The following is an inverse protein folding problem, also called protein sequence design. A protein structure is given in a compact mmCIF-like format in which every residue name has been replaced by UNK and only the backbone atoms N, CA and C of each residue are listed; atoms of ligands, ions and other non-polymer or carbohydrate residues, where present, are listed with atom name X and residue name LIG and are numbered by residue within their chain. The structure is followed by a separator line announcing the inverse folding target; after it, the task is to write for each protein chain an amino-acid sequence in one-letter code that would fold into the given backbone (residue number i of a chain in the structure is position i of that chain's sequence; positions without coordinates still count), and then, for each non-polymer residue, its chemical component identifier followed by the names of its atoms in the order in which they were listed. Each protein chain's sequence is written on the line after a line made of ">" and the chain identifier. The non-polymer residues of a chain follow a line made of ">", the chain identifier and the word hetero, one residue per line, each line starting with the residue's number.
data_IF_659276002830
#
_entry.id   IF_659276002830
#
_cell.length_a   1.000
_cell.length_b   1.000
_cell.length_c   1.000
_cell.angle_alpha   90.00
_cell.angle_beta   90.00
_cell.angle_gamma   90.00
#
_symmetry.space_group_name_H-M   'P 1'
#
loop_
_entity.id
_entity.type
_entity.pdbx_description
1 polymer ?
#
# COMPACT_ATOMS: atom_id res chain seq x y z
N UNK A 1 16.23 -2.24 8.80
CA UNK A 1 16.55 -1.43 7.69
C UNK A 1 15.42 -0.14 8.09
N UNK A 2 13.94 -1.04 8.43
CA UNK A 2 12.84 -0.61 8.93
C UNK A 2 12.59 -0.03 10.23
N UNK A 3 13.82 -0.38 10.96
CA UNK A 3 13.85 -0.02 12.28
C UNK A 3 14.66 0.92 12.82
N UNK A 4 15.59 1.13 11.95
CA UNK A 4 16.30 2.41 12.14
C UNK A 4 16.07 3.63 11.20
N UNK A 5 14.87 3.71 10.78
CA UNK A 5 14.06 5.12 10.00
C UNK A 5 14.64 5.37 8.50
N UNK A 6 15.47 3.93 8.12
CA UNK A 6 15.80 4.08 6.89
C UNK A 6 14.80 4.33 5.46
N UNK A 7 14.95 5.59 5.06
CA UNK A 7 14.06 5.82 4.40
C UNK A 7 14.09 5.64 2.99
N UNK A 8 14.73 5.10 1.97
CA UNK A 8 14.78 5.05 0.86
C UNK A 8 15.65 3.29 0.51
N UNK A 9 15.61 2.14 0.56
CA UNK A 9 15.61 1.22 0.38
C UNK A 9 14.92 0.31 -0.61
N UNK A 10 15.51 -1.18 -0.87
CA UNK A 10 14.94 -2.03 -1.40
C UNK A 10 15.65 -4.14 -0.65
N UNK A 11 14.67 -4.91 -1.27
CA UNK A 11 15.98 -5.61 -1.54
C UNK A 11 15.52 -6.51 -2.84
N UNK A 12 16.20 -7.67 -2.73
CA UNK A 12 16.03 -8.49 -4.18
C UNK A 12 15.04 -9.67 -4.12
N UNK A 13 13.70 -9.04 -4.60
CA UNK A 13 12.34 -9.90 -4.26
C UNK A 13 12.88 -11.58 -5.33
N UNK A 14 12.90 -12.22 -4.68
CA UNK A 14 12.92 -13.97 -4.25
C UNK A 14 14.32 -14.35 -4.38
N UNK A 15 15.32 -13.09 -3.93
CA UNK A 15 16.70 -13.85 -3.95
C UNK A 15 17.52 -13.43 -5.23
N UNK A 16 18.51 -12.70 -4.20
CA UNK A 16 19.39 -12.25 -5.07
C UNK A 16 20.70 -13.69 -6.22
N UNK A 17 20.24 -14.82 -5.20
CA UNK A 17 20.89 -16.10 -5.23
C UNK A 17 20.03 -16.89 -5.35
N UNK A 18 18.92 -17.78 -6.90
CA UNK A 18 18.15 -18.73 -7.06
C UNK A 18 18.80 -19.93 -7.35
N UNK A 19 17.62 -20.49 -6.73
CA UNK A 19 17.89 -22.00 -7.21
C UNK A 19 17.88 -22.38 -8.69
N UNK A 20 18.76 -23.65 -9.15
CA UNK A 20 19.15 -24.00 -10.10
C UNK A 20 17.51 -23.99 -11.22
N UNK A 21 16.62 -25.21 -10.04
CA UNK A 21 15.17 -25.30 -10.50
C UNK A 21 14.11 -24.30 -10.24
N UNK A 22 14.28 -22.77 -10.00
CA UNK A 22 14.06 -22.05 -9.63
C UNK A 22 12.14 -21.97 -10.42
N UNK A 23 12.29 -22.18 -11.96
CA UNK A 23 10.93 -21.73 -12.39
C UNK A 23 10.16 -23.51 -12.81
N UNK A 24 10.49 -24.53 -12.35
CA UNK A 24 10.35 -25.22 -11.49
C UNK A 24 9.53 -25.85 -10.08
N UNK A 25 10.05 -25.32 -9.52
CA UNK A 25 10.28 -25.76 -7.86
C UNK A 25 8.96 -24.86 -7.10
N UNK A 26 7.86 -25.68 -6.72
CA UNK A 26 6.51 -25.01 -6.54
C UNK A 26 7.34 -24.49 -5.18
N UNK A 27 7.82 -25.11 -4.30
CA UNK A 27 8.24 -23.98 -2.77
C UNK A 27 8.87 -22.76 -3.55
N UNK A 28 9.90 -22.56 -4.19
CA UNK A 28 10.20 -21.66 -4.41
C UNK A 28 9.08 -20.54 -4.61
N UNK A 29 8.31 -21.04 -5.85
CA UNK A 29 7.07 -20.18 -6.18
C UNK A 29 6.47 -19.96 -5.45
N UNK A 30 6.24 -20.34 -4.46
CA UNK A 30 5.47 -19.87 -3.08
C UNK A 30 6.63 -18.37 -2.10
N UNK A 31 8.02 -19.09 -1.97
CA UNK A 31 8.89 -17.94 -1.84
C UNK A 31 8.89 -16.83 -2.68
N UNK A 32 8.88 -16.57 -4.16
CA UNK A 32 8.68 -15.72 -4.53
C UNK A 32 7.59 -14.69 -4.87
N UNK A 33 6.19 -15.33 -4.63
CA UNK A 33 4.92 -14.65 -4.43
C UNK A 33 5.02 -14.28 -2.94
N UNK A 34 5.30 -14.51 -1.93
CA UNK A 34 5.27 -13.54 -0.90
C UNK A 34 6.23 -12.88 -0.98
N UNK A 35 7.20 -12.76 -1.21
CA UNK A 35 8.31 -11.93 -1.06
C UNK A 35 7.63 -10.77 -1.83
N UNK A 36 7.24 -11.03 -3.10
CA UNK A 36 6.70 -9.85 -4.30
C UNK A 36 5.33 -9.16 -3.09
N UNK A 37 4.36 -9.95 -2.48
CA UNK A 37 3.70 -9.74 -1.51
C UNK A 37 4.07 -8.43 -1.00
N UNK A 38 5.01 -8.87 0.03
CA UNK A 38 5.58 -8.15 0.89
C UNK A 38 6.48 -6.55 0.15
N UNK A 39 7.21 -7.45 -0.68
CA UNK A 39 7.84 -6.00 -1.60
C UNK A 39 7.16 -5.02 -2.42
N UNK A 40 5.97 -5.14 -2.56
CA UNK A 40 4.68 -4.32 -3.16
C UNK A 40 4.69 -3.05 -1.96
N UNK A 41 4.94 -3.17 -0.97
CA UNK A 41 4.81 -2.29 0.37
C UNK A 41 6.44 -2.08 1.03
N UNK A 42 7.23 -2.08 -0.04
CA UNK A 42 8.74 -1.41 0.05
C UNK A 42 8.66 0.14 -0.04
N UNK A 43 9.55 0.58 0.64
CA UNK A 43 9.69 1.97 -0.18
C UNK A 43 9.95 1.72 -1.78
N UNK A 44 11.41 1.13 -2.09
CA UNK A 44 11.56 0.73 -3.74
C UNK A 44 10.95 -0.87 -3.74
N UNK A 45 10.63 -1.33 -4.70
CA UNK A 45 10.43 -2.59 -5.35
C UNK A 45 10.68 -2.98 -6.30
N UNK A 46 11.63 -3.70 -6.02
CA UNK A 46 12.12 -4.65 -7.43
C UNK A 46 11.87 -6.14 -7.38
N UNK A 47 12.40 -6.27 -8.38
CA UNK A 47 13.13 -7.98 -8.84
C UNK A 47 14.31 -7.96 -9.16
N UNK A 48 15.14 -8.68 -8.90
CA UNK A 48 16.78 -9.03 -8.99
C UNK A 48 16.97 -10.39 -8.62
N UNK A 49 18.03 -10.65 -9.70
CA UNK A 49 18.52 -11.87 -9.25
C UNK A 49 19.99 -11.95 -9.89
N UNK A 50 20.96 -12.54 -9.46
CA UNK A 50 22.30 -13.01 -10.45
C UNK A 50 22.05 -14.20 -10.98
N UNK A 51 22.47 -13.62 -12.31
CA UNK A 51 22.48 -14.41 -13.72
C UNK A 51 21.34 -15.80 -14.09
N UNK A 52 20.24 -14.80 -13.57
CA UNK A 52 19.14 -15.49 -13.77
C UNK A 52 17.87 -14.72 -14.32
N UNK A 53 16.46 -15.32 -14.77
CA UNK A 53 15.75 -14.49 -15.58
C UNK A 53 14.63 -14.09 -14.48
N UNK A 54 14.20 -12.85 -14.08
CA UNK A 54 13.51 -12.83 -13.38
C UNK A 54 11.89 -12.15 -13.59
N UNK A 55 11.84 -12.80 -14.95
CA UNK A 55 10.05 -12.15 -15.72
C UNK A 55 9.25 -13.12 -14.89
N UNK A 56 7.98 -12.56 -14.49
CA UNK A 56 7.09 -13.45 -14.20
C UNK A 56 6.71 -14.26 -14.66
N UNK A 57 5.82 -14.09 -15.80
CA UNK A 57 6.22 -15.37 -16.91
C UNK A 57 6.93 -17.04 -17.14
N UNK A 58 8.41 -16.77 -16.83
CA UNK A 58 9.16 -17.70 -16.37
C UNK A 58 8.27 -18.64 -15.52
N UNK A 59 7.61 -18.44 -15.11
CA UNK A 59 7.16 -19.28 -13.24
C UNK A 59 5.68 -20.24 -13.69
N UNK A 60 5.72 -19.53 -14.74
CA UNK A 60 3.88 -19.90 -15.39
C UNK A 60 2.81 -19.11 -14.60
N UNK A 61 1.95 -19.48 -15.56
CA UNK A 61 0.63 -18.60 -15.66
C UNK A 61 -0.05 -17.85 -14.20
N UNK A 62 0.02 -19.28 -12.85
CA UNK A 62 -0.48 -18.88 -11.87
C UNK A 62 0.41 -17.90 -10.99
N UNK A 63 1.99 -18.32 -10.83
CA UNK A 63 2.60 -17.06 -9.96
C UNK A 63 2.63 -15.67 -11.12
N UNK A 64 3.08 -15.70 -12.55
CA UNK A 64 2.06 -14.20 -13.17
C UNK A 64 1.26 -13.84 -12.53
N UNK A 65 0.05 -14.68 -12.56
CA UNK A 65 -1.10 -14.05 -12.48
C UNK A 65 -1.01 -13.29 -11.03
N UNK A 66 -0.69 -13.81 -9.91
CA UNK A 66 -0.63 -13.22 -8.84
C UNK A 66 0.58 -12.11 -8.53
N UNK A 67 1.50 -11.92 -9.35
CA UNK A 67 2.47 -11.08 -9.14
C UNK A 67 1.94 -9.93 -10.12
N UNK A 68 1.02 -9.99 -11.55
CA UNK A 68 0.88 -8.51 -11.80
C UNK A 68 -0.18 -8.42 -11.02
N UNK A 69 -1.38 -8.89 -9.94
CA UNK A 69 -2.15 -8.66 -9.16
C UNK A 69 -1.28 -7.73 -8.21
N UNK A 70 -0.34 -7.89 -7.97
CA UNK A 70 0.19 -7.11 -6.56
C UNK A 70 1.05 -5.83 -7.63
N UNK A 71 1.91 -5.77 -8.52
CA UNK A 71 1.86 -4.68 -9.39
C UNK A 71 0.91 -3.76 -9.99
N UNK A 72 -0.12 -4.09 -9.93
CA UNK A 72 -1.68 -3.54 -10.01
C UNK A 72 -1.99 -2.65 -8.69
N UNK A 73 -1.76 -3.24 -7.81
CA UNK A 73 -2.38 -2.90 -6.77
C UNK A 73 -0.58 -1.67 -6.55
N UNK A 74 0.39 -2.02 -6.35
CA UNK A 74 1.69 -0.85 -6.37
C UNK A 74 1.23 0.53 -7.19
N UNK A 75 0.64 -0.34 -8.63
CA UNK A 75 0.46 1.11 -9.26
C UNK A 75 -0.84 1.72 -8.63
N UNK A 76 -1.80 1.40 -8.70
CA UNK A 76 -2.92 2.05 -8.01
C UNK A 76 -2.80 3.13 -6.96
N UNK A 77 -1.82 2.37 -5.65
CA UNK A 77 -1.48 2.82 -4.71
C UNK A 77 -0.53 3.78 -4.82
N UNK A 78 -0.16 4.60 -5.95
CA UNK A 78 1.24 5.60 -6.06
C UNK A 78 0.63 6.96 -6.08
N UNK A 79 -0.67 7.26 -5.82
CA UNK A 79 -0.65 9.05 -5.92
C UNK A 79 -0.75 8.70 -3.58
N UNK A 80 -1.18 7.96 -3.08
CA UNK A 80 -0.59 7.50 -1.96
C UNK A 80 0.95 7.33 -1.76
N UNK A 81 1.13 6.41 -2.19
CA UNK A 81 2.92 6.22 -2.14
C UNK A 81 3.98 7.14 -2.68
N UNK A 82 3.41 8.39 -3.62
CA UNK A 82 4.02 9.60 -3.96
C UNK A 82 4.07 10.35 -3.05
N UNK A 83 2.85 10.87 -2.40
CA UNK A 83 2.41 11.55 -1.50
C UNK A 83 2.88 11.59 -0.32
N UNK A 84 2.88 10.32 0.22
CA UNK A 84 3.88 10.09 1.44
C UNK A 84 5.61 9.97 1.50
N UNK A 85 5.98 9.91 0.09
CA UNK A 85 7.61 10.31 -0.46
C UNK A 85 7.79 11.91 -0.16
N UNK A 86 6.85 12.28 -0.53
CA UNK A 86 6.97 14.16 -0.81
C UNK A 86 6.86 14.25 1.34
N UNK A 87 6.16 13.70 2.15
CA UNK A 87 6.50 13.88 3.46
C UNK A 87 7.63 12.98 3.94
N UNK A 88 8.54 12.32 3.32
CA UNK A 88 9.47 12.14 3.44
C UNK A 88 10.60 13.45 3.44
N UNK A 89 10.51 13.92 1.97
CA UNK A 89 11.52 14.59 1.75
C UNK A 89 11.25 16.30 3.11
N UNK A 90 10.26 16.36 2.52
CA UNK A 90 9.84 17.67 3.23
C UNK A 90 9.77 17.81 5.34
N UNK A 91 9.15 16.79 5.82
CA UNK A 91 8.66 16.72 7.05
C UNK A 91 9.48 15.48 8.00
N UNK A 92 10.30 14.80 7.45
CA UNK A 92 11.64 13.99 7.56
C UNK A 92 10.86 12.66 8.72
N UNK A 93 9.20 12.19 8.04
CA UNK A 93 8.64 10.83 7.84
C UNK A 93 9.38 9.64 7.60
N UNK A 94 8.61 8.81 7.85
CA UNK A 94 9.30 7.40 6.78
C UNK A 94 8.04 6.65 6.39
N UNK A 95 8.00 6.25 5.04
CA UNK A 95 7.02 4.97 4.80
C UNK A 95 6.52 4.26 5.01
N UNK A 96 7.93 3.06 5.06
CA UNK A 96 7.40 1.97 6.43
C UNK A 96 8.41 1.95 7.38
N UNK A 97 7.22 1.49 8.38
CA UNK A 97 7.62 1.91 10.01
C UNK A 97 7.08 0.64 10.75
N UNK A 98 7.85 0.16 11.75
CA UNK A 98 7.68 -0.94 12.90
C UNK A 98 6.64 -0.12 13.48
N UNK A 99 5.67 -1.18 14.01
CA UNK A 99 4.87 -0.69 14.71
C UNK A 99 4.92 -0.07 15.74
N UNK A 100 6.18 0.02 16.09
CA UNK A 100 6.33 0.97 17.73
C UNK A 100 6.26 2.30 17.28
N UNK A 101 7.09 2.54 15.87
CA UNK A 101 6.83 3.89 15.90
C UNK A 101 5.48 4.67 15.44
N UNK A 102 4.17 4.25 15.30
CA UNK A 102 3.13 4.58 15.36
C UNK A 102 2.15 4.13 16.93
N UNK A 103 2.77 3.07 17.88
CA UNK A 103 2.16 2.56 18.56
C UNK A 103 2.92 2.58 19.64
N UNK A 104 3.72 3.70 20.39
CA UNK A 104 4.98 3.15 21.36
C UNK A 104 4.50 2.38 22.35
N UNK A 105 3.69 3.36 23.24
CA UNK A 105 2.24 2.41 24.30
C UNK A 105 2.35 1.25 24.22
N UNK A 106 1.59 0.67 23.02
CA UNK A 106 1.25 -0.58 22.90
C UNK A 106 2.11 -1.86 22.94
N UNK A 107 1.81 -2.39 24.07
CA UNK A 107 3.31 -3.41 24.37
C UNK A 107 3.18 -4.57 23.73
N UNK A 108 2.19 -4.98 22.90
CA UNK A 108 2.04 -6.07 21.90
C UNK A 108 2.67 -5.64 20.38
N UNK A 109 2.52 -4.34 20.20
CA UNK A 109 3.08 -3.70 18.97
C UNK A 109 4.11 -3.41 19.01
N UNK A 110 5.32 -3.38 19.83
CA UNK A 110 6.59 -3.55 20.31
C UNK A 110 7.21 -5.15 20.20
N UNK A 111 6.68 -5.80 20.03
CA UNK A 111 6.79 -7.83 19.88
C UNK A 111 6.64 -8.37 18.46
N UNK A 112 6.03 -7.02 17.69
CA UNK A 112 5.99 -7.29 16.18
C UNK A 112 6.99 -7.28 15.30
N UNK A 113 7.85 -8.31 15.00
CA UNK A 113 8.94 -8.34 14.25
C UNK A 113 8.59 -7.95 12.90
N UNK A 114 7.59 -7.82 12.38
CA UNK A 114 7.35 -8.59 10.68
C UNK A 114 6.23 -7.73 10.16
N UNK A 115 5.20 -7.41 11.09
CA UNK A 115 3.79 -6.30 10.69
C UNK A 115 4.52 -4.96 10.89
N UNK A 116 3.99 -4.29 10.06
CA UNK A 116 4.80 -2.98 9.88
C UNK A 116 3.40 -1.45 9.25
N UNK A 117 3.79 -0.90 9.41
CA UNK A 117 2.62 0.42 8.84
C UNK A 117 3.74 0.66 7.48
N UNK A 118 2.70 1.25 6.56
CA UNK A 118 2.71 1.58 5.36
C UNK A 118 1.88 2.91 4.90
N UNK A 119 3.21 3.96 4.83
CA UNK A 119 2.08 4.82 5.29
C UNK A 119 1.40 5.36 7.20
N UNK A 120 0.72 6.30 7.16
CA UNK A 120 -0.14 6.33 8.44
C UNK A 120 -1.42 5.16 8.33
N UNK A 121 -1.96 4.47 7.61
CA UNK A 121 -3.11 4.46 6.84
C UNK A 121 -3.00 2.57 7.13
N UNK A 122 -1.95 1.51 6.44
CA UNK A 122 -2.29 0.51 6.44
C UNK A 122 -1.11 -0.26 6.88
N UNK A 123 -1.72 -1.02 7.78
CA UNK A 123 -0.99 -2.30 8.58
C UNK A 123 -0.62 -3.12 7.29
N UNK A 124 0.01 -3.52 7.24
CA UNK A 124 0.81 -4.80 6.25
C UNK A 124 1.39 -6.07 7.34
N UNK A 125 0.95 -7.09 7.42
CA UNK A 125 1.73 -8.31 7.86
C UNK A 125 1.72 -9.18 7.02
N UNK A 126 2.98 -9.40 6.26
CA UNK A 126 3.22 -10.65 5.75
C UNK A 126 3.83 -11.86 5.88
N UNK A 127 3.18 -13.02 5.15
CA UNK A 127 3.61 -13.91 5.48
C UNK A 127 4.78 -14.56 5.54
N UNK A 128 5.58 -14.86 6.26
CA UNK A 128 7.06 -15.29 6.07
C UNK A 128 7.46 -16.94 5.92
N UNK A 129 6.55 -17.51 6.76
CA UNK A 129 6.37 -18.66 6.55
C UNK A 129 5.95 -19.55 5.39
N UNK A 130 6.56 -20.86 4.74
CA UNK A 130 6.02 -21.49 3.95
C UNK A 130 5.20 -22.04 4.07
N UNK A 131 3.90 -22.93 3.28
CA UNK A 131 2.70 -23.49 3.70
C UNK A 131 1.90 -23.30 4.35
N UNK A 132 1.84 -21.90 4.97
CA UNK A 132 0.62 -21.17 6.05
C UNK A 132 -0.49 -21.27 5.00
N UNK A 133 -1.71 -21.42 6.10
CA UNK A 133 -2.96 -21.08 5.63
C UNK A 133 -3.73 -20.58 6.88
N UNK A 134 -3.12 -20.05 7.44
CA UNK A 134 -3.56 -19.36 8.77
C UNK A 134 -2.70 -19.03 9.78
N UNK A 135 -2.83 -17.26 9.59
CA UNK A 135 -1.94 -16.86 10.82
C UNK A 135 -2.67 -16.10 11.86
N UNK A 136 -1.59 -15.51 13.16
CA UNK A 136 -2.03 -14.42 13.89
C UNK A 136 -2.08 -13.41 13.33
N UNK A 137 -2.67 -12.13 13.52
CA UNK A 137 -2.00 -11.01 13.01
C UNK A 137 -2.16 -9.55 14.39
N UNK A 138 -1.32 -9.45 14.94
CA UNK A 138 -1.56 -8.23 15.69
C UNK A 138 -2.52 -6.75 15.34
N UNK A 139 -3.81 -6.71 15.94
CA UNK A 139 -4.15 -4.99 15.43
C UNK A 139 -3.68 -3.86 16.53
N UNK A 140 -3.21 -3.21 16.67
CA UNK A 140 -2.87 -2.63 17.53
C UNK A 140 -3.90 -1.54 17.84
N UNK A 141 -3.80 -1.04 19.12
CA UNK A 141 -4.93 -0.53 19.68
C UNK A 141 -5.24 1.02 19.08
N UNK A 142 -6.49 1.63 18.55
CA UNK A 142 -7.18 2.38 17.77
C UNK A 142 -8.73 2.40 18.26
N UNK A 143 -8.97 3.40 18.70
CA UNK A 143 -10.32 3.29 19.07
C UNK A 143 -11.56 3.46 18.20
N UNK A 144 -11.07 2.96 16.69
CA UNK A 144 -12.01 3.73 15.61
C UNK A 144 -11.82 2.02 14.96
N UNK A 145 -10.69 1.72 15.71
CA UNK A 145 -10.30 0.07 14.64
C UNK A 145 -9.67 0.07 13.54
N UNK A 146 -10.29 -1.08 12.87
CA UNK A 146 -9.50 -1.85 11.42
C UNK A 146 -10.31 -1.70 10.57
N UNK A 147 -10.20 -2.20 9.07
CA UNK A 147 -10.82 -2.74 8.49
C UNK A 147 -9.91 -3.36 7.29
N UNK A 148 -9.98 -4.67 7.15
CA UNK A 148 -9.27 -5.68 6.33
C UNK A 148 -10.03 -4.95 5.04
N UNK A 149 -8.30 -4.75 4.25
CA UNK A 149 -8.49 -4.25 2.78
C UNK A 149 -9.22 -5.00 1.67
N UNK A 150 -8.89 -6.40 2.07
CA UNK A 150 -9.69 -7.30 0.94
C UNK A 150 -11.00 -7.91 0.92
N UNK A 151 -12.14 -7.70 1.94
CA UNK A 151 -13.09 -7.54 2.10
C UNK A 151 -14.09 -6.88 2.87
N UNK A 152 -13.52 -5.95 3.23
CA UNK A 152 -14.40 -4.75 4.46
C UNK A 152 -14.76 -5.14 5.58
N UNK A 153 -14.14 -6.03 6.27
CA UNK A 153 -14.17 -6.71 7.29
C UNK A 153 -13.97 -5.46 8.66
N UNK A 154 -14.98 -5.32 9.63
CA UNK A 154 -14.02 -3.91 10.31
C UNK A 154 -13.75 -5.54 11.74
N UNK A 155 -12.42 -4.59 12.45
CA UNK A 155 -12.02 -5.46 13.33
C UNK A 155 -11.91 -4.19 14.19
N UNK A 156 -11.50 -4.86 15.79
CA UNK A 156 -11.37 -3.96 17.00
C UNK A 156 -9.95 -3.88 16.94
N UNK A 157 -9.00 -2.99 17.57
CA UNK A 157 -8.36 -2.80 17.78
C UNK A 157 -7.57 -3.33 19.08
N UNK A 158 -6.26 -3.28 19.20
CA UNK A 158 -5.40 -4.22 20.83
C UNK A 158 -5.79 -5.79 20.37
N UNK A 159 -5.92 -6.36 19.58
CA UNK A 159 -6.13 -7.88 19.78
C UNK A 159 -5.36 -8.85 18.17
N UNK A 160 -5.35 -9.72 18.63
CA UNK A 160 -5.03 -10.81 18.06
C UNK A 160 -6.45 -11.08 17.02
N UNK A 161 -6.14 -11.50 16.08
CA UNK A 161 -6.71 -12.25 15.09
C UNK A 161 -6.46 -13.11 14.01
N UNK A 162 -7.15 -14.36 13.74
CA UNK A 162 -6.51 -15.32 13.04
C UNK A 162 -7.24 -15.48 11.70
N UNK A 163 -6.35 -15.13 10.98
CA UNK A 163 -6.54 -14.63 9.27
C UNK A 163 -6.21 -16.24 8.37
N UNK A 164 -7.17 -15.97 7.72
CA UNK A 164 -6.96 -17.37 7.01
C UNK A 164 -6.25 -16.76 5.45
N UNK A 165 -5.07 -17.19 5.18
CA UNK A 165 -4.40 -16.75 4.35
C UNK A 165 -3.82 -18.01 3.08
N UNK A 166 -4.04 -17.60 1.90
CA UNK A 166 -3.53 -17.83 0.79
C UNK A 166 -2.78 -17.52 -0.09
N UNK A 167 -2.27 -17.89 -1.47
CA UNK A 167 -0.59 -17.15 -2.46
C UNK A 167 -1.21 -16.09 -2.86
N UNK A 168 -3.06 -15.90 -2.95
CA UNK A 168 -3.94 -14.98 -3.57
C UNK A 168 -3.57 -13.26 -2.50
N UNK A 169 -3.32 -13.64 -1.14
CA UNK A 169 -3.68 -12.16 -0.50
C UNK A 169 -2.53 -12.65 0.78
N UNK A 170 -2.08 -11.18 1.17
CA UNK A 170 -1.48 -11.22 2.36
C UNK A 170 -2.00 -10.10 3.07
N UNK A 171 -2.36 -10.44 4.29
CA UNK A 171 -3.08 -9.81 5.58
C UNK A 171 -2.64 -8.19 5.21
N UNK A 172 -3.86 -7.31 4.82
CA UNK A 172 -3.62 -6.21 4.67
C UNK A 172 -5.05 -5.39 5.64
N UNK A 173 -4.59 -4.20 6.80
CA UNK A 173 -5.59 -3.88 7.25
C UNK A 173 -5.52 -2.32 7.35
N UNK A 174 -6.81 -1.65 7.12
CA UNK A 174 -6.83 0.19 6.92
C UNK A 174 -6.91 0.54 8.54
N UNK A 175 -6.52 1.06 8.63
CA UNK A 175 -6.85 2.19 10.27
C UNK A 175 -8.09 2.65 9.64
N UNK A 176 -9.19 2.34 10.57
CA UNK A 176 -10.48 2.96 10.49
C UNK A 176 -10.55 4.90 10.28
N UNK A 177 -11.13 5.83 9.53
CA UNK A 177 -10.80 6.87 9.82
C UNK A 177 -9.41 7.45 8.53
N UNK A 178 -9.28 6.34 7.79
CA UNK A 178 -8.20 6.53 6.98
C UNK A 178 -9.00 7.07 5.67
N UNK A 179 -8.35 8.18 4.51
CA UNK A 179 -8.29 8.21 3.41
C UNK A 179 -7.44 7.74 2.14
N UNK A 180 -7.71 6.95 1.74
CA UNK A 180 -6.43 6.47 0.16
C UNK A 180 -6.98 6.99 -1.06
N UNK A 181 -5.70 7.59 -1.48
CA UNK A 181 -6.33 8.06 -2.79
C UNK A 181 -5.34 6.82 -3.58
N UNK A 182 -5.98 6.45 -4.53
CA UNK A 182 -6.00 5.41 -5.26
C UNK A 182 -5.59 5.87 -6.86
N UNK A 183 -5.13 5.63 -7.81
CA UNK A 183 -4.78 5.90 -9.06
C UNK A 183 -5.39 4.61 -10.10
N UNK A 184 -5.76 5.25 -11.02
CA UNK A 184 -6.17 4.46 -11.72
C UNK A 184 -5.32 2.82 -12.30
N UNK A 185 -5.69 2.10 -12.91
CA UNK A 185 -4.64 1.42 -13.74
C UNK A 185 -4.21 1.63 -14.54
N UNK A 186 -2.46 1.20 -14.38
CA UNK A 186 -1.88 1.57 -15.95
C UNK A 186 -0.87 0.71 -15.97
N UNK A 187 -0.25 0.72 -16.70
CA UNK A 187 0.90 -0.38 -17.46
C UNK A 187 2.24 0.23 -17.33
N UNK A 188 2.19 1.16 -17.05
CA UNK A 188 3.50 1.90 -16.52
C UNK A 188 3.93 3.15 -15.88
N UNK A 189 4.38 3.27 -15.29
CA UNK A 189 4.25 4.96 -13.82
C UNK A 189 3.81 6.03 -14.80
N UNK A 190 4.71 6.38 -15.72
CA UNK A 190 3.85 7.32 -16.74
C UNK A 190 2.63 7.40 -17.73
N UNK A 191 2.16 6.47 -17.35
CA UNK A 191 0.66 6.47 -18.61
C UNK A 191 0.16 7.67 -17.93
N UNK A 192 -0.27 8.52 -18.94
CA UNK A 192 -1.52 9.32 -19.06
C UNK A 192 -2.94 8.81 -19.07
N UNK A 193 -3.39 8.86 -18.59
CA UNK A 193 -4.79 8.01 -18.42
C UNK A 193 -5.98 9.42 -18.24
N UNK A 194 -7.35 9.74 -18.90
CA UNK A 194 -8.12 10.39 -17.78
C UNK A 194 -9.16 9.80 -17.07
N UNK A 195 -8.68 8.45 -16.97
CA UNK A 195 -9.38 7.96 -16.04
C UNK A 195 -9.24 8.66 -14.42
N UNK A 196 -11.04 8.84 -13.62
CA UNK A 196 -10.55 9.08 -12.44
C UNK A 196 -9.91 8.36 -11.33
N UNK A 197 -9.14 9.17 -10.10
CA UNK A 197 -8.94 8.55 -9.05
C UNK A 197 -10.19 8.10 -9.00
N UNK A 198 -9.51 6.78 -7.85
CA UNK A 198 -10.81 6.35 -6.31
C UNK A 198 -10.08 7.09 -5.28
N UNK A 199 -11.07 7.87 -4.11
CA UNK A 199 -10.48 8.08 -3.01
C UNK A 199 -11.63 7.38 -2.30
N UNK A 200 -10.72 6.28 -1.64
CA UNK A 200 -11.47 5.14 -0.61
C UNK A 200 -11.54 6.04 0.96
N UNK A 201 -12.65 5.91 1.51
CA UNK A 201 -12.99 6.53 2.96
C UNK A 201 -13.34 5.24 3.65
N UNK A 202 -12.68 5.11 4.00
CA UNK A 202 -12.41 3.96 5.59
C UNK A 202 -13.14 4.41 7.19
N UNK A 203 -14.89 4.23 6.98
CA UNK A 203 -15.22 4.94 8.09
C UNK A 203 -15.47 4.63 9.44
N UNK A 204 -15.32 5.33 10.70
CA UNK A 204 -15.59 4.93 11.78
C UNK A 204 -14.71 5.75 12.43
N UNK A 205 -13.96 7.28 11.99
CA UNK A 205 -13.73 7.85 12.51
C UNK A 205 -12.91 9.53 11.48
N UNK A 206 -13.23 10.85 12.28
CA UNK A 206 -12.74 11.33 11.26
C UNK A 206 -11.13 11.56 10.79
N UNK A 207 -11.03 11.92 9.47
CA UNK A 207 -9.65 11.68 8.83
C UNK A 207 -9.48 12.71 7.96
N UNK A 208 -7.94 12.62 7.53
CA UNK A 208 -7.50 13.56 6.77
C UNK A 208 -6.06 13.13 5.65
N UNK A 209 -5.74 13.66 4.90
CA UNK A 209 -4.65 13.34 4.01
C UNK A 209 -4.62 13.99 2.80
N UNK A 210 -3.08 14.61 3.47
CA UNK A 210 -2.67 15.48 2.11
C UNK A 210 -2.08 15.00 1.01
N UNK A 211 -2.79 15.25 -0.54
CA UNK A 211 -2.19 14.88 -1.97
C UNK A 211 -1.12 15.90 -2.00
N UNK A 212 0.03 15.26 -2.45
CA UNK A 212 1.14 15.80 -3.41
C UNK A 212 1.35 16.04 -4.91
N UNK A 213 1.41 16.35 -5.39
CA UNK A 213 1.85 16.23 -6.80
C UNK A 213 2.40 17.14 -7.15
N UNK A 214 3.80 17.01 -8.04
CA UNK A 214 5.01 17.74 -9.49
C UNK A 214 5.17 17.27 -10.78
N UNK A 215 6.38 17.34 -11.19
CA UNK A 215 6.68 17.03 -12.51
C UNK A 215 7.15 15.56 -12.14
N UNK A 216 7.72 14.94 -11.66
CA UNK A 216 7.86 13.77 -11.53
C UNK A 216 9.62 13.04 -12.13
N UNK A 217 9.41 14.02 -12.71
CA UNK A 217 11.24 13.28 -13.20
C UNK A 217 12.62 15.00 -12.72
N UNK A 218 11.99 15.71 -11.98
CA UNK A 218 13.31 16.40 -11.64
C UNK A 218 12.96 16.94 -10.13
N UNK A 219 14.07 17.98 -9.94
CA UNK A 219 13.87 18.24 -8.74
C UNK A 219 13.50 19.74 -8.28
N UNK A 220 12.41 20.28 -9.51
CA UNK A 220 12.25 21.79 -9.43
C UNK A 220 11.30 21.70 -8.22
N UNK A 221 10.69 20.92 -8.08
CA UNK A 221 9.94 20.83 -5.99
C UNK A 221 10.65 21.68 -5.05
N UNK A 222 11.92 21.41 -5.25
CA UNK A 222 12.85 22.26 -4.25
C UNK A 222 13.29 23.29 -4.88
N UNK A 223 12.34 24.27 -5.94
CA UNK A 223 11.74 25.54 -6.24
C UNK A 223 10.74 25.64 -5.69
N UNK A 224 10.02 25.07 -5.31
CA UNK A 224 8.67 24.85 -4.85
C UNK A 224 7.66 24.65 -6.23
N UNK A 225 8.00 24.15 -7.32
CA UNK A 225 7.01 23.31 -8.28
C UNK A 225 6.43 22.39 -8.16
N UNK A 226 5.41 22.34 -7.32
CA UNK A 226 4.45 21.38 -6.48
C UNK A 226 3.06 22.12 -6.33
N UNK A 227 2.37 20.85 -6.41
CA UNK A 227 1.16 21.33 -5.79
C UNK A 227 0.50 20.01 -4.72
N UNK A 228 -0.20 21.27 -3.71
CA UNK A 228 -1.17 20.20 -2.68
C UNK A 228 -2.53 20.28 -2.66
N UNK A 229 -3.16 19.03 -2.13
CA UNK A 229 -4.25 19.49 -1.82
C UNK A 229 -5.19 18.60 -0.57
N UNK A 230 -6.03 18.84 0.33
CA UNK A 230 -6.40 18.32 1.56
C UNK A 230 -7.59 17.53 1.24
N UNK A 231 -7.46 16.12 1.81
CA UNK A 231 -8.71 15.38 1.61
C UNK A 231 -9.12 15.40 3.14
N UNK A 232 -10.52 16.12 3.52
CA UNK A 232 -10.61 15.53 4.90
C UNK A 232 -12.28 15.11 4.58
N UNK A 233 -12.64 14.17 6.01
CA UNK A 233 -13.48 13.66 5.79
C UNK A 233 -14.16 13.79 7.73
N UNK A 234 -15.14 13.88 7.47
CA UNK A 234 -15.97 13.85 9.07
C UNK A 234 -17.07 12.81 8.84
N UNK A 235 -16.70 11.82 10.04
CA UNK A 235 -17.18 10.71 10.39
C UNK A 235 -18.91 10.74 10.40
N UNK A 236 -18.94 11.61 11.74
CA UNK A 236 -20.43 12.29 12.14
C UNK A 236 -21.61 12.80 10.80
N UNK A 237 -20.81 13.49 10.06
CA UNK A 237 -21.68 14.11 9.05
C UNK A 237 -21.34 13.15 7.77
N UNK A 238 -21.14 12.52 7.43
CA UNK A 238 -20.50 11.44 6.55
C UNK A 238 -20.05 12.40 5.30
N UNK A 239 -19.46 13.45 5.63
CA UNK A 239 -18.77 14.38 4.81
C UNK A 239 -17.55 14.68 4.15
N UNK A 240 -16.91 14.47 2.60
CA UNK A 240 -15.52 14.45 2.46
C UNK A 240 -15.50 15.99 2.05
N UNK A 241 -14.39 16.71 2.34
CA UNK A 241 -14.32 18.04 2.16
C UNK A 241 -13.33 17.85 0.90
N UNK A 242 -12.67 18.28 0.08
CA UNK A 242 -11.97 18.35 -0.59
C UNK A 242 -11.30 19.86 -1.03
N UNK A 243 -10.09 20.24 -0.80
CA UNK A 243 -9.75 21.86 -0.40
C UNK A 243 -8.85 22.19 -1.87
N UNK A 244 -9.46 23.41 -2.45
CA UNK A 244 -8.72 24.11 -3.34
C UNK A 244 -7.24 23.53 -3.25
N UNK A 245 -6.19 23.68 -4.67
CA UNK A 245 -4.79 23.11 -4.59
C UNK A 245 -4.18 24.31 -4.22
N UNK A 246 -2.78 24.10 -3.82
CA UNK A 246 -2.37 25.28 -3.66
C UNK A 246 -0.78 24.85 -3.92
N UNK A 247 -0.02 25.66 -4.51
CA UNK A 247 0.89 25.70 -5.46
C UNK A 247 0.61 25.09 -7.17
N UNK A 248 1.75 25.11 -7.96
CA UNK A 248 1.67 24.57 -9.65
C UNK A 248 2.74 24.13 -9.58
N UNK A 249 2.64 23.67 -10.47
CA UNK A 249 4.43 23.10 -11.57
C UNK A 249 3.71 22.88 -13.47
N UNK A 250 4.74 22.87 -13.86
CA UNK A 250 4.36 22.66 -15.67
C UNK A 250 3.94 21.20 -15.83
N UNK A 251 2.75 21.05 -16.46
CA UNK A 251 2.29 20.18 -16.88
C UNK A 251 1.07 19.74 -16.04
N UNK A 252 1.00 20.68 -14.90
CA UNK A 252 -0.25 20.55 -13.79
C UNK A 252 -1.70 20.20 -14.43
N UNK A 253 -2.69 19.10 -14.39
CA UNK A 253 -4.11 18.83 -14.74
C UNK A 253 -4.44 20.11 -14.28
N UNK A 254 -4.96 21.06 -15.22
CA UNK A 254 -6.70 21.97 -14.50
C UNK A 254 -7.73 21.61 -14.04
N UNK A 255 -7.79 20.27 -14.29
CA UNK A 255 -9.13 19.17 -13.33
C UNK A 255 -8.39 17.78 -13.62
N UNK A 256 -9.06 17.37 -12.02
CA UNK A 256 -9.04 15.86 -11.84
C UNK A 256 -10.46 15.91 -11.80
N UNK A 257 -10.37 14.11 -12.01
CA UNK A 257 -12.00 13.26 -11.71
C UNK A 257 -11.85 12.46 -10.67
N UNK A 258 -12.66 12.34 -9.11
CA UNK A 258 -12.97 11.93 -8.61
C UNK A 258 -13.78 10.44 -8.13
N UNK A 259 -13.21 9.06 -8.39
CA UNK A 259 -15.01 8.60 -7.22
C UNK A 259 -14.89 8.21 -6.22
N UNK A 260 -15.67 8.57 -5.47
CA UNK A 260 -15.21 8.72 -4.30
C UNK A 260 -16.06 7.52 -3.58
N UNK A 261 -15.59 6.48 -3.01
CA UNK A 261 -16.15 5.20 -2.24
C UNK A 261 -16.11 4.83 -0.49
N UNK A 262 -16.94 4.62 -0.02
CA UNK A 262 -17.06 4.61 1.19
C UNK A 262 -17.07 3.10 1.31
N UNK A 263 -16.00 2.82 1.91
CA UNK A 263 -15.52 0.90 2.32
C UNK A 263 -16.74 0.94 3.30
N UNK A 264 -17.06 -0.62 2.62
CA UNK A 264 -17.93 -1.61 3.54
C UNK A 264 -17.70 -3.06 2.56
N UNK A 265 -18.23 -4.17 3.77
CA UNK A 265 -17.76 -5.32 3.17
C UNK A 265 -18.71 -5.52 1.34
N UNK A 266 -19.53 -4.65 1.18
CA UNK A 266 -20.02 -4.74 -0.30
C UNK A 266 -19.15 -3.59 -1.49
N UNK A 267 -18.58 -2.95 -0.86
CA UNK A 267 -18.01 -1.62 -1.76
C UNK A 267 -16.56 -1.50 -1.11
N UNK A 268 -16.21 -0.98 -2.50
CA UNK A 268 -14.34 -0.41 -1.90
C UNK A 268 -13.50 -1.57 -1.72
N UNK A 269 -13.60 -2.89 -1.59
CA UNK A 269 -12.48 -4.02 -1.00
C UNK A 269 -11.55 -4.30 -2.29
N UNK A 270 -10.30 -4.86 -1.70
CA UNK A 270 -9.54 -5.41 -2.62
C UNK A 270 -8.64 -4.13 -3.69
N UNK A 271 -8.39 -4.99 -4.84
CA UNK A 271 -7.73 -4.07 -5.88
C UNK A 271 -8.83 -3.21 -6.72
N UNK A 272 -9.83 -3.92 -6.77
CA UNK A 272 -10.58 -3.71 -8.40
C UNK A 272 -12.03 -2.91 -7.64
N UNK A 273 -12.31 -1.73 -8.15
CA UNK A 273 -13.92 -1.89 -7.90
C UNK A 273 -14.70 -3.27 -8.58
N UNK A 274 -15.82 -3.34 -8.31
CA UNK A 274 -16.61 -4.39 -8.81
C UNK A 274 -16.79 -3.25 -9.70
N UNK A 275 -17.30 -3.91 -11.32
CA UNK A 275 -17.53 -3.03 -12.57
C UNK A 275 -19.22 -2.62 -12.14
N UNK A 276 -19.64 -1.80 -11.82
CA UNK A 276 -20.98 -1.35 -11.76
C UNK A 276 -21.77 -1.63 -12.83
N UNK A 277 -22.43 -2.89 -13.38
CA UNK A 277 -23.30 -2.79 -14.80
C UNK A 277 -24.13 -1.88 -14.49
#
# INVERSE_FOLDING_TARGET
>A
QMATGLTWWTDDAGGFFRPGAQYTNTGYHEQLIRWIQAGTFFPLMRVHGYMSNTEPWRYGEKVEHIIARYLDLRYRLLPYIYSQNAAVSFNGSTLMRPLVMDFPEDRFALEQNYQFMFGPSILVAPVVESGVNRMKVYLPECAAGWVDFWDGTPHKGGIFTDINVDLMKTPLFVKAGSILPLGPQKQYAAEETEQPWEIRIYPGADGSYSVYEDEGINYNYEKGQFSTFDLKWNDSDKTLTISDRKGSFAGMKERMAFNIVIVTPESGTGIYQPKVN
#
